data_IF_589977033546
#
_entry.id   IF_589977033546
#
_cell.length_a   1.000
_cell.length_b   1.000
_cell.length_c   1.000
_cell.angle_alpha   90.00
_cell.angle_beta   90.00
_cell.angle_gamma   90.00
#
_symmetry.space_group_name_H-M   'P 1'
#
loop_
_entity.id
_entity.type
_entity.pdbx_description
1 polymer ?
#
# COMPACT_ATOMS: atom_id res chain seq x y z
N UNK A 1 -14.74 19.02 -11.20
CA UNK A 1 -15.03 19.37 -9.60
C UNK A 1 -13.91 18.36 -9.36
N UNK A 2 -12.69 18.59 -9.46
CA UNK A 2 -11.65 17.35 -9.62
C UNK A 2 -11.28 17.00 -8.19
N UNK A 3 -12.09 15.84 -7.86
CA UNK A 3 -11.25 15.09 -6.54
C UNK A 3 -10.29 15.16 -6.41
N UNK A 4 -9.67 16.06 -5.67
CA UNK A 4 -7.91 15.91 -5.24
C UNK A 4 -7.78 14.73 -4.51
N UNK A 5 -7.51 13.80 -5.42
CA UNK A 5 -7.32 12.17 -4.73
C UNK A 5 -6.31 12.85 -3.53
N UNK A 6 -7.11 12.16 -2.49
CA UNK A 6 -5.88 11.85 -1.77
C UNK A 6 -4.30 11.06 -1.87
N UNK A 7 -3.47 11.61 -1.70
CA UNK A 7 -1.83 10.81 -2.47
C UNK A 7 -2.17 9.53 -2.65
N UNK A 8 -1.93 8.91 -3.83
CA UNK A 8 -2.38 7.82 -4.32
C UNK A 8 -0.57 6.47 -3.97
N UNK A 9 -1.23 5.29 -3.76
CA UNK A 9 -0.12 4.53 -3.46
C UNK A 9 1.02 4.93 -4.24
N UNK A 10 0.73 4.82 -5.54
CA UNK A 10 1.58 5.59 -6.93
C UNK A 10 2.45 6.29 -6.72
N UNK A 11 1.81 7.70 -6.33
CA UNK A 11 2.84 8.74 -5.14
C UNK A 11 3.53 8.99 -4.44
N UNK A 12 2.74 8.14 -3.62
CA UNK A 12 3.87 7.29 -2.01
C UNK A 12 5.09 6.71 -2.51
N UNK A 13 4.60 5.77 -3.26
CA UNK A 13 5.71 4.24 -3.96
C UNK A 13 7.18 5.24 -5.04
N UNK A 14 6.51 6.18 -5.97
CA UNK A 14 7.61 7.24 -6.41
C UNK A 14 8.30 7.68 -5.54
N UNK A 15 7.67 8.44 -4.25
CA UNK A 15 8.23 9.44 -3.53
C UNK A 15 9.59 8.80 -2.76
N UNK A 16 9.34 7.28 -2.38
CA UNK A 16 10.56 6.46 -1.90
C UNK A 16 10.95 6.02 -2.76
N UNK A 17 11.25 5.65 -3.97
CA UNK A 17 11.67 5.08 -5.38
C UNK A 17 12.83 6.51 -5.17
N UNK A 18 12.45 7.71 -5.26
CA UNK A 18 13.14 9.18 -5.50
C UNK A 18 13.86 9.09 -4.33
N UNK A 19 14.15 9.02 -3.09
CA UNK A 19 14.68 9.21 -1.62
C UNK A 19 15.68 8.14 -1.96
N UNK A 20 15.74 6.86 -2.93
CA UNK A 20 16.71 6.18 -3.16
C UNK A 20 18.27 7.08 -3.58
N UNK A 21 17.84 8.11 -4.45
CA UNK A 21 18.88 8.64 -5.29
C UNK A 21 19.77 9.69 -4.48
N UNK A 22 18.59 10.18 -3.14
CA UNK A 22 19.52 10.58 -2.25
C UNK A 22 20.81 10.14 -1.40
N UNK A 23 20.65 8.92 -1.08
CA UNK A 23 21.13 7.80 -0.31
C UNK A 23 22.40 7.92 -0.96
N UNK A 24 22.26 7.77 -2.30
CA UNK A 24 23.89 7.44 -3.07
C UNK A 24 24.60 9.13 -3.17
N UNK A 25 23.92 10.18 -3.15
CA UNK A 25 24.48 11.50 -2.69
C UNK A 25 24.92 11.56 -1.80
N UNK A 26 24.90 11.25 -0.80
CA UNK A 26 25.29 10.87 0.85
C UNK A 26 26.82 10.59 0.71
N UNK A 27 26.71 9.37 -0.15
CA UNK A 27 27.71 8.23 0.20
C UNK A 27 29.27 8.96 -1.04
N UNK A 28 28.34 9.80 -1.79
CA UNK A 28 29.32 10.52 -2.77
C UNK A 28 30.83 10.92 -2.33
N UNK A 29 30.84 11.83 -1.36
CA UNK A 29 31.63 12.71 -0.23
C UNK A 29 32.71 11.50 0.30
N UNK A 30 34.19 11.77 -0.56
CA UNK A 30 35.47 10.41 -0.51
C UNK A 30 35.51 10.66 0.62
N UNK A 31 35.09 10.52 1.71
CA UNK A 31 35.71 10.40 3.23
C UNK A 31 37.15 9.63 3.52
N UNK A 32 36.77 8.63 3.12
CA UNK A 32 38.21 7.13 3.26
C UNK A 32 39.20 7.63 2.56
N UNK A 33 39.10 8.61 1.42
CA UNK A 33 40.05 8.66 0.81
C UNK A 33 40.58 10.13 1.26
N UNK A 34 40.01 11.17 2.08
CA UNK A 34 40.54 11.91 2.51
C UNK A 34 41.26 11.63 4.11
N UNK A 35 40.60 10.48 4.69
CA UNK A 35 41.11 10.30 5.09
C UNK A 35 42.84 9.60 5.36
N UNK A 36 42.92 8.71 4.08
CA UNK A 36 43.82 8.20 3.75
C UNK A 36 45.03 9.43 3.00
N UNK A 37 44.74 10.20 2.77
CA UNK A 37 45.78 11.36 1.95
C UNK A 37 46.12 12.04 3.44
N UNK A 38 45.40 12.35 4.60
CA UNK A 38 45.35 13.01 5.78
C UNK A 38 47.00 12.27 6.25
N UNK A 39 46.49 10.94 6.75
CA UNK A 39 47.44 10.22 7.36
C UNK A 39 48.99 10.38 6.68
N UNK A 40 48.98 10.07 5.33
CA UNK A 40 50.03 10.25 4.37
C UNK A 40 50.66 11.72 4.36
N UNK A 41 49.59 12.88 4.89
CA UNK A 41 50.27 14.15 4.41
C UNK A 41 51.41 14.13 6.60
N UNK A 42 50.19 13.73 7.29
CA UNK A 42 50.84 13.28 8.53
C UNK A 42 52.00 12.84 8.59
N UNK A 43 52.84 11.51 7.95
CA UNK A 43 53.10 11.00 8.09
C UNK A 43 54.87 11.49 7.35
N UNK A 44 54.51 12.68 6.26
CA UNK A 44 55.13 13.30 5.57
C UNK A 44 55.89 14.47 6.62
N UNK A 45 55.24 15.13 7.21
CA UNK A 45 55.55 16.18 8.02
C UNK A 45 56.00 15.57 9.26
N UNK A 46 55.63 14.56 9.98
CA UNK A 46 56.35 13.75 11.21
C UNK A 46 57.87 12.92 10.27
N UNK A 47 57.96 12.99 9.36
CA UNK A 47 59.09 12.01 8.75
C UNK A 47 60.42 13.27 8.25
N UNK A 48 60.23 14.72 8.74
CA UNK A 48 61.11 15.55 8.44
C UNK A 48 62.14 15.48 8.70
N UNK A 49 63.31 14.78 8.03
CA UNK A 49 64.27 13.77 8.92
C UNK A 49 65.81 15.13 8.61
N UNK A 50 65.73 15.92 8.43
CA UNK A 50 66.24 17.59 8.32
C UNK A 50 66.28 18.67 9.07
N UNK A 51 65.62 17.99 10.48
CA UNK A 51 65.68 18.86 11.52
C UNK A 51 64.80 19.83 11.53
N UNK A 52 64.44 20.19 10.76
CA UNK A 52 63.29 21.50 10.36
C UNK A 52 61.48 21.35 10.63
N UNK A 53 61.24 20.61 11.13
CA UNK A 53 59.79 20.36 11.10
C UNK A 53 59.57 21.77 11.63
N UNK A 54 58.52 22.27 10.65
CA UNK A 54 58.14 23.35 10.56
C UNK A 54 56.88 23.23 12.19
N UNK A 55 56.56 24.10 13.36
CA UNK A 55 55.90 23.92 14.48
C UNK A 55 54.62 24.42 13.42
N UNK A 56 54.39 24.63 13.08
CA UNK A 56 53.15 25.38 12.29
C UNK A 56 52.34 24.36 11.21
N UNK A 57 53.12 23.31 10.58
CA UNK A 57 52.62 22.12 10.07
C UNK A 57 52.32 21.03 11.05
N UNK A 58 53.31 20.71 12.36
CA UNK A 58 53.04 19.99 13.27
C UNK A 58 51.64 20.23 13.91
N UNK A 59 51.34 21.43 14.09
CA UNK A 59 49.67 21.94 14.70
C UNK A 59 48.73 21.63 13.86
N UNK A 60 49.08 21.67 12.52
CA UNK A 60 48.00 21.60 11.77
C UNK A 60 47.23 20.18 11.56
N UNK A 61 48.44 19.56 11.92
CA UNK A 61 48.18 18.06 11.82
C UNK A 61 46.46 17.27 13.00
N UNK A 62 46.43 17.80 14.19
CA UNK A 62 44.88 18.07 14.76
C UNK A 62 44.43 18.70 14.24
N UNK A 63 44.44 19.62 13.66
CA UNK A 63 43.21 20.85 12.97
C UNK A 63 42.86 19.54 12.02
N UNK A 64 43.65 19.34 11.29
CA UNK A 64 43.00 18.14 10.07
C UNK A 64 42.58 16.92 9.99
N UNK A 65 42.67 16.47 11.64
CA UNK A 65 41.88 15.15 11.86
C UNK A 65 40.48 15.71 12.34
N UNK A 66 40.69 16.50 13.11
CA UNK A 66 39.14 17.13 13.54
C UNK A 66 38.47 17.39 12.88
N UNK A 67 38.52 18.06 11.39
CA UNK A 67 38.04 18.39 10.35
C UNK A 67 37.51 16.99 9.52
N UNK A 68 38.32 15.84 9.41
CA UNK A 68 37.80 14.56 9.13
C UNK A 68 37.20 14.14 9.73
N UNK A 69 37.11 13.81 11.10
CA UNK A 69 36.08 13.36 12.52
C UNK A 69 34.71 14.45 12.34
N UNK A 70 34.63 15.76 12.43
CA UNK A 70 33.94 16.17 11.92
C UNK A 70 32.88 15.64 10.54
N UNK A 71 33.64 15.89 9.41
CA UNK A 71 33.18 15.36 8.32
C UNK A 71 32.44 14.15 8.34
N UNK A 72 32.87 13.04 8.85
CA UNK A 72 32.37 11.58 9.05
C UNK A 72 31.08 11.78 10.24
N UNK A 73 30.98 12.81 11.06
CA UNK A 73 29.74 13.03 12.07
C UNK A 73 28.88 13.88 10.85
N UNK A 74 28.64 14.84 10.16
CA UNK A 74 28.13 15.11 9.20
C UNK A 74 27.24 14.49 7.93
N UNK A 75 28.37 13.23 7.54
CA UNK A 75 28.06 12.43 6.81
C UNK A 75 26.92 11.30 7.43
N UNK A 76 27.38 10.72 8.61
CA UNK A 76 26.59 9.62 9.60
C UNK A 76 25.32 10.77 9.97
N UNK A 77 24.97 11.95 10.77
CA UNK A 77 24.06 13.08 11.08
C UNK A 77 22.90 13.29 9.50
N UNK A 78 23.55 13.52 8.35
CA UNK A 78 22.78 13.63 7.19
C UNK A 78 21.81 11.99 6.78
N UNK A 79 22.41 11.14 7.23
CA UNK A 79 22.29 9.46 6.62
C UNK A 79 21.16 9.13 7.70
N UNK A 80 21.57 9.40 9.30
CA UNK A 80 20.25 8.92 10.11
C UNK A 80 19.57 9.75 9.86
N UNK A 81 19.40 11.52 9.25
CA UNK A 81 18.14 12.66 8.60
C UNK A 81 17.80 11.84 7.52
N UNK A 82 18.40 11.00 6.87
CA UNK A 82 17.73 10.24 5.83
C UNK A 82 17.11 9.31 5.55
N UNK A 83 17.54 8.75 6.75
CA UNK A 83 16.55 7.19 7.27
C UNK A 83 15.43 6.98 8.03
N UNK A 84 15.22 8.51 9.08
CA UNK A 84 14.25 8.71 9.47
C UNK A 84 13.61 9.45 8.41
N UNK A 85 13.44 9.82 7.45
CA UNK A 85 12.57 10.56 6.50
C UNK A 85 12.31 9.28 5.80
N UNK A 86 12.96 8.23 5.01
CA UNK A 86 12.80 6.94 4.68
C UNK A 86 12.01 6.22 5.85
N UNK A 87 11.95 5.76 6.87
CA UNK A 87 10.86 5.66 7.64
C UNK A 87 9.40 5.80 7.33
N UNK A 88 9.39 7.60 7.36
CA UNK A 88 7.82 8.37 7.53
C UNK A 88 7.48 8.23 6.15
N UNK A 89 8.19 7.68 4.91
CA UNK A 89 7.91 7.95 3.83
C UNK A 89 7.43 6.41 3.53
N UNK A 90 7.74 5.61 3.89
CA UNK A 90 7.26 3.80 4.33
C UNK A 90 6.39 3.90 5.29
N UNK A 91 6.05 4.67 6.21
CA UNK A 91 4.92 5.01 7.14
C UNK A 91 3.26 4.94 6.34
N UNK A 92 3.50 6.40 5.63
CA UNK A 92 2.80 7.07 4.61
C UNK A 92 2.26 5.76 3.74
N UNK A 93 2.95 4.87 3.23
CA UNK A 93 3.29 4.39 1.65
C UNK A 93 1.87 3.15 2.21
N UNK A 94 2.51 2.24 3.76
CA UNK A 94 1.30 1.12 4.08
C UNK A 94 0.29 1.94 4.47
N UNK A 95 0.22 3.03 5.11
CA UNK A 95 -1.23 3.89 5.22
C UNK A 95 -2.25 3.52 4.15
N UNK A 96 -1.35 3.98 3.11
CA UNK A 96 -1.92 4.33 1.75
C UNK A 96 -2.47 3.14 0.83
N UNK A 97 -1.54 2.06 1.23
CA UNK A 97 -1.54 0.42 0.89
C UNK A 97 -2.90 0.01 1.26
N UNK A 98 -3.13 0.10 2.66
CA UNK A 98 -4.05 -0.28 3.60
C UNK A 98 -5.24 0.47 3.15
N UNK A 99 -5.81 1.51 2.79
CA UNK A 99 -6.64 2.20 2.62
C UNK A 99 -7.00 1.49 1.02
N UNK A 100 -6.21 1.45 0.26
CA UNK A 100 -6.84 0.79 -0.95
C UNK A 100 -7.08 -0.09 -1.03
N UNK A 101 -6.26 -0.98 -0.24
CA UNK A 101 -6.98 -2.26 0.07
C UNK A 101 -8.19 -2.46 0.83
N UNK A 102 -8.40 -1.92 1.85
CA UNK A 102 -9.61 -1.68 2.33
C UNK A 102 -10.94 -1.07 1.10
N UNK A 103 -11.03 -0.15 0.41
CA UNK A 103 -11.87 -0.08 -0.66
C UNK A 103 -11.69 -1.09 -1.60
N UNK A 104 -11.13 -2.19 -2.13
CA UNK A 104 -10.74 -3.25 -2.46
C UNK A 104 -11.81 -4.44 -1.99
N UNK A 105 -11.40 -4.49 -1.07
CA UNK A 105 -12.82 -5.63 0.25
C UNK A 105 -13.74 -4.70 0.40
N UNK A 106 -14.32 -3.68 0.48
CA UNK A 106 -15.69 -2.88 0.61
C UNK A 106 -16.40 -3.68 -0.84
N UNK A 107 -15.90 -3.05 -2.05
CA UNK A 107 -16.51 -2.92 -3.46
C UNK A 107 -16.56 -4.32 -3.55
N UNK A 108 -15.92 -5.37 -2.99
CA UNK A 108 -16.04 -6.90 -3.54
C UNK A 108 -16.78 -7.22 -2.56
N UNK A 109 -17.33 -7.26 -1.69
CA UNK A 109 -18.24 -7.28 -0.68
C UNK A 109 -19.52 -7.06 -1.21
N UNK A 110 -19.50 -5.32 -1.20
CA UNK A 110 -20.85 -5.03 -2.18
C UNK A 110 -21.16 -5.52 -3.02
N UNK A 111 -20.57 -6.01 -3.86
CA UNK A 111 -20.85 -6.77 -5.23
C UNK A 111 -21.82 -8.12 -4.88
N UNK A 112 -20.89 -8.46 -4.05
CA UNK A 112 -21.10 -9.84 -3.45
C UNK A 112 -22.85 -9.79 -2.70
N UNK A 113 -23.19 -8.62 -2.08
CA UNK A 113 -24.19 -9.00 -1.66
C UNK A 113 -25.25 -8.26 -2.67
N UNK A 114 -24.76 -7.35 -3.10
CA UNK A 114 -25.60 -7.18 -4.50
C UNK A 114 -26.28 -8.18 -5.45
N UNK A 115 -25.13 -9.68 -5.52
CA UNK A 115 -25.64 -10.52 -6.51
C UNK A 115 -26.61 -11.65 -5.27
N UNK A 116 -25.90 -11.94 -4.82
CA UNK A 116 -27.15 -12.72 -3.31
C UNK A 116 -28.28 -12.17 -3.43
N UNK A 117 -28.61 -10.67 -3.16
CA UNK A 117 -29.68 -10.00 -3.32
C UNK A 117 -30.86 -10.54 -4.05
N UNK A 118 -29.69 -10.19 -5.04
CA UNK A 118 -30.74 -10.48 -6.78
C UNK A 118 -31.06 -11.88 -6.89
N UNK A 119 -30.34 -12.56 -6.21
CA UNK A 119 -30.05 -14.39 -6.49
C UNK A 119 -31.60 -14.79 -5.77
N UNK A 120 -31.43 -14.00 -4.46
CA UNK A 120 -32.81 -14.29 -3.30
C UNK A 120 -34.33 -13.46 -3.79
N UNK A 121 -33.82 -12.23 -4.55
CA UNK A 121 -35.33 -11.92 -4.89
C UNK A 121 -35.84 -12.66 -6.24
N UNK A 122 -35.01 -12.91 -6.88
CA UNK A 122 -35.41 -14.34 -8.03
C UNK A 122 -35.91 -15.26 -7.58
N UNK A 123 -35.08 -15.96 -6.48
CA UNK A 123 -36.13 -17.08 -5.80
C UNK A 123 -37.07 -17.10 -5.15
N UNK A 124 -37.55 -16.13 -4.51
CA UNK A 124 -39.08 -15.02 -4.21
C UNK A 124 -40.01 -14.99 -5.47
N UNK A 125 -39.86 -14.51 -5.52
CA UNK A 125 -40.51 -14.38 -7.35
C UNK A 125 -41.17 -15.85 -8.01
N UNK A 126 -39.75 -16.68 -7.93
CA UNK A 126 -40.07 -18.30 -8.46
C UNK A 126 -40.94 -19.04 -7.52
N UNK A 127 -40.83 -18.83 -6.13
CA UNK A 127 -41.85 -19.17 -4.92
C UNK A 127 -43.84 -19.05 -4.94
N UNK A 128 -43.57 -17.67 -5.24
CA UNK A 128 -44.90 -17.01 -5.49
C UNK A 128 -45.58 -17.37 -6.77
N UNK A 129 -44.39 -17.50 -7.88
CA UNK A 129 -45.19 -18.06 -8.99
C UNK A 129 -45.68 -19.52 -9.11
N UNK A 130 -44.54 -20.65 -7.98
CA UNK A 130 -45.38 -22.01 -7.83
C UNK A 130 -46.65 -21.52 -6.78
N UNK A 131 -46.80 -20.79 -6.02
CA UNK A 131 -47.67 -21.17 -4.98
C UNK A 131 -48.99 -20.84 -5.93
N UNK A 132 -48.90 -19.70 -6.75
CA UNK A 132 -49.91 -18.83 -7.42
C UNK A 132 -50.47 -20.27 -8.50
N UNK A 133 -49.37 -21.11 -9.15
CA UNK A 133 -49.88 -22.27 -10.29
C UNK A 133 -50.32 -23.40 -9.42
N UNK A 134 -49.84 -23.64 -8.16
CA UNK A 134 -50.78 -24.74 -7.27
C UNK A 134 -51.97 -24.04 -6.76
N UNK A 135 -52.64 -22.98 -6.66
CA UNK A 135 -53.57 -22.34 -6.56
C UNK A 135 -54.68 -22.20 -7.76
N UNK A 136 -53.94 -21.85 -8.95
CA UNK A 136 -55.06 -22.38 -9.88
C UNK A 136 -55.03 -23.17 -10.07
N UNK A 137 -54.17 -24.11 -10.08
CA UNK A 137 -54.49 -26.00 -10.91
C UNK A 137 -55.49 -26.23 -9.91
N UNK A 138 -55.34 -26.21 -8.15
CA UNK A 138 -56.24 -26.66 -7.29
C UNK A 138 -57.95 -25.99 -7.56
N UNK A 139 -58.02 -24.70 -7.80
CA UNK A 139 -59.10 -24.38 -8.03
C UNK A 139 -59.75 -25.03 -9.66
N UNK A 140 -59.41 -24.91 -10.58
CA UNK A 140 -59.75 -25.40 -11.82
C UNK A 140 -60.08 -27.08 -11.26
N UNK A 141 -59.24 -27.82 -10.43
CA UNK A 141 -59.56 -29.25 -10.49
C UNK A 141 -60.86 -29.29 -9.68
N UNK A 142 -60.64 -28.58 -8.73
CA UNK A 142 -62.57 -27.79 -7.88
C UNK A 142 -63.36 -27.36 -8.77
N UNK A 143 -63.58 -27.14 -9.81
CA UNK A 143 -64.29 -26.36 -11.14
C UNK A 143 -64.76 -27.68 -11.87
N UNK A 144 -63.74 -28.60 -11.92
CA UNK A 144 -64.05 -29.56 -13.04
C UNK A 144 -64.67 -30.75 -12.34
N UNK A 145 -64.56 -31.03 -10.78
CA UNK A 145 -65.33 -32.01 -9.76
C UNK A 145 -66.62 -31.53 -9.70
N UNK A 146 -66.76 -30.24 -9.20
CA UNK A 146 -68.07 -29.96 -9.26
C UNK A 146 -68.93 -29.95 -10.94
N UNK A 147 -68.91 -29.38 -11.90
CA UNK A 147 -69.37 -29.46 -13.06
C UNK A 147 -69.20 -31.04 -13.31
N UNK A 148 -68.62 -31.98 -13.86
CA UNK A 148 -68.66 -33.59 -13.48
C UNK A 148 -69.86 -33.58 -12.56
N UNK A 149 -69.56 -33.68 -11.35
CA UNK A 149 -71.19 -33.88 -10.51
C UNK A 149 -72.04 -33.21 -10.53
N UNK A 150 -72.88 -32.39 -11.56
CA UNK A 150 -73.75 -31.96 -11.76
C UNK A 150 -74.11 -32.51 -12.83
N UNK A 151 -73.04 -32.76 -13.63
CA UNK A 151 -73.75 -33.68 -15.05
C UNK A 151 -73.72 -35.50 -15.03
N UNK A 152 -73.48 -36.11 -13.53
CA UNK A 152 -73.74 -37.21 -12.60
C UNK A 152 -74.99 -37.56 -12.64
N UNK A 153 -75.46 -36.39 -12.38
CA UNK A 153 -76.87 -36.38 -11.38
C UNK A 153 -77.78 -35.82 -12.31
N UNK A 154 -77.65 -35.25 -13.60
CA UNK A 154 -78.63 -35.44 -14.56
C UNK A 154 -78.70 -36.61 -15.52
N UNK A 155 -77.59 -37.46 -15.57
CA UNK A 155 -78.11 -38.47 -16.42
C UNK A 155 -79.53 -39.51 -15.75
N UNK A 156 -80.68 -39.52 -16.80
CA UNK A 156 -81.54 -40.06 -16.29
C UNK A 156 -80.95 -41.68 -16.21
N UNK A 157 -81.45 -42.62 -14.83
CA UNK A 157 -81.65 -43.84 -14.86
C UNK A 157 -82.52 -44.57 -16.09
N UNK A 158 -82.84 -45.15 -16.99
CA UNK A 158 -83.31 -45.81 -18.13
C UNK A 158 -84.03 -46.70 -17.08
#
# INVERSE_FOLDING_TARGET
>A
MEAQSSVDVTTAEAALSQHSLIKKSIFSVPVERLQSESERFSERINRAECGTSNPDLISSIPHMVNLLTSLQGFENDVFKQWENRRVELEGCYQMKLFGHDAEEVVLSLATTFSFLYCRCLSGLENIVMLYHAEWVTSALVRQKLQTNFMSSKTSPRL
#
